data_IF_882929924888
#
_entry.id   IF_882929924888
#
_cell.length_a   1.000
_cell.length_b   1.000
_cell.length_c   1.000
_cell.angle_alpha   90.00
_cell.angle_beta   90.00
_cell.angle_gamma   90.00
#
_symmetry.space_group_name_H-M   'P 1'
#
loop_
_entity.id
_entity.type
_entity.pdbx_description
1 polymer ?
#
# COMPACT_ATOMS: atom_id res chain seq x y z
N UNK A 1 -4.92 -32.21 -118.40
CA UNK A 1 -4.13 -31.78 -118.25
C UNK A 1 -2.60 -32.14 -118.24
N UNK A 2 -1.71 -32.23 -119.22
CA UNK A 2 -0.94 -32.83 -119.16
C UNK A 2 0.09 -32.07 -118.40
N UNK A 3 0.78 -32.81 -117.50
CA UNK A 3 1.34 -31.34 -116.33
C UNK A 3 2.94 -32.09 -116.76
N UNK A 4 4.10 -30.67 -116.80
CA UNK A 4 5.42 -30.87 -116.93
C UNK A 4 6.13 -31.61 -116.17
N UNK A 5 7.11 -32.40 -115.85
CA UNK A 5 8.25 -32.94 -115.52
C UNK A 5 8.52 -31.98 -114.42
N UNK A 6 9.11 -30.89 -114.69
CA UNK A 6 9.20 -29.20 -114.10
C UNK A 6 8.36 -29.16 -112.73
N UNK A 7 6.87 -28.94 -113.42
CA UNK A 7 5.69 -28.62 -112.56
C UNK A 7 5.46 -29.71 -111.41
N UNK A 8 5.91 -30.80 -111.56
CA UNK A 8 5.69 -32.18 -110.92
C UNK A 8 7.01 -32.11 -109.63
N UNK A 9 7.64 -31.53 -109.96
CA UNK A 9 9.01 -31.88 -108.82
C UNK A 9 8.48 -30.42 -108.31
N UNK A 10 8.23 -29.08 -108.77
CA UNK A 10 7.64 -27.58 -107.94
C UNK A 10 6.53 -28.06 -107.21
N UNK A 11 5.42 -28.79 -107.37
CA UNK A 11 4.29 -29.48 -106.53
C UNK A 11 4.82 -29.97 -105.40
N UNK A 12 6.08 -30.98 -105.63
CA UNK A 12 6.26 -31.99 -104.28
C UNK A 12 7.32 -31.36 -103.32
N UNK A 13 7.82 -30.26 -103.80
CA UNK A 13 8.39 -29.14 -102.87
C UNK A 13 7.46 -28.32 -102.45
N UNK A 14 6.88 -27.89 -103.09
CA UNK A 14 5.35 -27.13 -102.13
C UNK A 14 4.45 -27.99 -101.46
N UNK A 15 4.41 -29.25 -101.35
CA UNK A 15 3.70 -30.14 -100.48
C UNK A 15 4.53 -30.12 -99.96
N UNK A 16 5.83 -30.65 -99.42
CA UNK A 16 6.57 -30.84 -98.84
C UNK A 16 6.86 -29.28 -97.58
N UNK A 17 6.76 -28.51 -98.10
CA UNK A 17 6.65 -27.45 -97.65
C UNK A 17 5.56 -26.62 -96.61
N UNK A 18 4.40 -27.46 -97.36
CA UNK A 18 3.17 -27.21 -96.29
C UNK A 18 3.07 -27.99 -95.21
N UNK A 19 3.74 -29.41 -95.23
CA UNK A 19 3.86 -30.29 -94.33
C UNK A 19 4.47 -30.22 -93.39
N UNK A 20 6.13 -29.50 -93.47
CA UNK A 20 7.07 -28.46 -92.73
C UNK A 20 6.14 -27.98 -92.18
N UNK A 21 5.25 -27.20 -92.61
CA UNK A 21 4.85 -25.91 -92.19
C UNK A 21 3.89 -25.99 -91.03
N UNK A 22 3.24 -26.89 -91.51
CA UNK A 22 2.26 -27.81 -90.46
C UNK A 22 2.17 -28.32 -89.23
N UNK A 23 3.56 -28.99 -89.65
CA UNK A 23 4.47 -29.81 -88.20
C UNK A 23 5.02 -28.74 -87.74
N UNK A 24 5.76 -27.53 -87.63
CA UNK A 24 6.12 -26.91 -87.29
C UNK A 24 4.81 -26.32 -86.68
N UNK A 25 4.01 -25.88 -86.88
CA UNK A 25 3.27 -24.86 -86.47
C UNK A 25 2.39 -25.75 -85.17
N UNK A 26 1.90 -27.01 -85.76
CA UNK A 26 1.12 -27.76 -84.71
C UNK A 26 1.53 -28.42 -83.30
N UNK A 27 2.86 -29.11 -84.00
CA UNK A 27 3.57 -30.15 -83.42
C UNK A 27 4.14 -29.48 -82.58
N UNK A 28 5.67 -28.78 -83.32
CA UNK A 28 6.73 -28.22 -82.92
C UNK A 28 6.30 -27.05 -81.76
N UNK A 29 5.41 -26.20 -82.17
CA UNK A 29 5.11 -24.88 -81.22
C UNK A 29 4.09 -25.01 -80.06
N UNK A 30 3.04 -26.16 -79.80
CA UNK A 30 2.56 -26.71 -78.97
C UNK A 30 3.47 -27.34 -77.70
N UNK A 31 4.67 -28.03 -78.53
CA UNK A 31 5.82 -29.07 -77.76
C UNK A 31 6.27 -27.94 -77.40
N UNK A 32 7.16 -26.78 -77.83
CA UNK A 32 7.86 -26.00 -77.25
C UNK A 32 7.29 -25.09 -76.40
N UNK A 33 5.91 -24.03 -76.84
CA UNK A 33 5.10 -23.54 -75.66
C UNK A 33 4.72 -24.39 -74.64
N UNK A 34 4.64 -25.69 -74.77
CA UNK A 34 4.15 -26.78 -73.12
C UNK A 34 5.29 -26.86 -72.53
N UNK A 35 6.64 -27.27 -73.27
CA UNK A 35 7.93 -27.07 -72.51
C UNK A 35 8.49 -26.09 -71.82
N UNK A 36 8.31 -25.14 -72.15
CA UNK A 36 8.31 -23.46 -72.06
C UNK A 36 7.49 -22.78 -70.50
N UNK A 37 6.43 -23.67 -70.75
CA UNK A 37 5.12 -23.26 -69.59
C UNK A 37 5.97 -24.82 -68.40
N UNK A 38 6.34 -25.36 -68.23
CA UNK A 38 6.97 -26.72 -67.60
C UNK A 38 8.04 -25.94 -66.72
N UNK A 39 9.18 -25.58 -67.45
CA UNK A 39 10.03 -24.87 -67.00
C UNK A 39 9.76 -23.56 -66.29
N UNK A 40 8.56 -22.78 -66.85
CA UNK A 40 8.70 -21.37 -66.39
C UNK A 40 7.83 -21.76 -64.93
N UNK A 41 7.02 -23.07 -64.71
CA UNK A 41 6.35 -23.92 -63.37
C UNK A 41 7.85 -24.24 -62.69
N UNK A 42 8.65 -24.97 -62.92
CA UNK A 42 9.46 -25.70 -62.25
C UNK A 42 10.75 -24.49 -61.58
N UNK A 43 10.48 -23.35 -62.56
CA UNK A 43 11.70 -22.17 -62.23
C UNK A 43 10.96 -21.56 -60.71
N UNK A 44 9.45 -21.19 -60.87
CA UNK A 44 8.81 -20.61 -60.01
C UNK A 44 8.28 -21.70 -58.67
N UNK A 45 8.58 -22.80 -58.85
CA UNK A 45 7.88 -24.19 -57.84
C UNK A 45 9.47 -24.00 -56.84
N UNK A 46 10.43 -23.97 -57.56
CA UNK A 46 12.15 -24.07 -57.07
C UNK A 46 12.37 -22.67 -56.26
N UNK A 47 11.56 -21.53 -56.66
CA UNK A 47 12.11 -20.34 -56.24
C UNK A 47 11.23 -20.20 -54.96
N UNK A 48 10.03 -20.76 -54.85
CA UNK A 48 9.36 -20.77 -53.60
C UNK A 48 10.12 -21.65 -52.69
N UNK A 49 10.30 -23.21 -53.32
CA UNK A 49 10.80 -23.95 -52.22
C UNK A 49 12.10 -23.59 -51.25
N UNK A 50 12.89 -22.41 -52.19
CA UNK A 50 14.12 -21.82 -51.82
C UNK A 50 13.90 -20.59 -50.80
N UNK A 51 13.04 -19.80 -51.12
CA UNK A 51 12.80 -19.00 -49.98
C UNK A 51 11.48 -19.59 -48.59
N UNK A 52 11.24 -20.71 -48.85
CA UNK A 52 10.31 -21.43 -47.80
C UNK A 52 11.57 -21.81 -47.12
N UNK A 53 12.73 -22.16 -47.63
CA UNK A 53 13.91 -23.10 -47.00
C UNK A 53 14.61 -22.27 -46.24
N UNK A 54 14.79 -21.05 -47.28
CA UNK A 54 15.38 -19.82 -46.62
C UNK A 54 14.73 -19.18 -44.89
N UNK A 55 13.13 -19.50 -45.27
CA UNK A 55 12.59 -19.28 -44.37
C UNK A 55 12.74 -19.87 -43.11
N UNK A 56 12.48 -21.25 -42.77
CA UNK A 56 12.79 -22.16 -42.48
C UNK A 56 13.97 -21.77 -41.56
N UNK A 57 14.90 -21.65 -42.84
CA UNK A 57 16.32 -21.93 -42.04
C UNK A 57 16.60 -20.50 -41.12
N UNK A 58 15.62 -19.43 -41.11
CA UNK A 58 15.90 -18.27 -40.08
C UNK A 58 14.99 -18.40 -38.80
N UNK A 59 14.19 -19.84 -38.75
CA UNK A 59 13.43 -19.05 -37.39
C UNK A 59 13.95 -19.74 -36.27
N UNK A 60 15.29 -20.55 -36.12
CA UNK A 60 16.27 -20.84 -35.25
C UNK A 60 17.24 -19.82 -34.90
N UNK A 61 17.93 -18.84 -35.81
CA UNK A 61 18.65 -17.88 -35.37
C UNK A 61 17.56 -16.30 -34.99
N UNK A 62 16.47 -15.89 -35.73
CA UNK A 62 15.50 -15.57 -35.20
C UNK A 62 15.36 -15.50 -33.89
N UNK A 63 14.69 -16.67 -33.54
CA UNK A 63 14.33 -17.12 -32.14
C UNK A 63 15.63 -16.85 -30.98
N UNK A 64 16.85 -17.12 -31.50
CA UNK A 64 17.92 -17.02 -30.62
C UNK A 64 18.09 -15.22 -30.46
N UNK A 65 17.66 -14.17 -31.29
CA UNK A 65 18.14 -12.93 -31.46
C UNK A 65 16.98 -12.29 -30.60
N UNK A 66 15.39 -12.97 -30.64
CA UNK A 66 14.46 -12.72 -29.98
C UNK A 66 15.17 -12.85 -28.17
N UNK A 67 15.63 -13.67 -28.02
CA UNK A 67 15.75 -14.79 -26.85
C UNK A 67 16.69 -13.39 -26.38
N UNK A 68 17.89 -13.01 -26.88
CA UNK A 68 18.66 -11.86 -26.47
C UNK A 68 18.28 -10.38 -26.37
N UNK A 69 17.54 -10.27 -27.62
CA UNK A 69 16.69 -8.87 -26.74
C UNK A 69 15.76 -8.93 -25.86
N UNK A 70 14.72 -9.71 -25.44
CA UNK A 70 14.34 -9.91 -24.28
C UNK A 70 14.97 -10.21 -23.77
N UNK A 71 16.05 -10.66 -22.81
CA UNK A 71 17.59 -10.82 -21.77
C UNK A 71 18.13 -9.14 -21.71
N UNK A 72 18.43 -8.58 -23.17
CA UNK A 72 18.49 -7.24 -23.07
C UNK A 72 17.63 -5.90 -22.30
N UNK A 73 16.63 -6.13 -22.28
CA UNK A 73 15.21 -5.62 -22.56
C UNK A 73 15.17 -6.16 -21.08
N UNK A 74 15.25 -7.07 -20.66
CA UNK A 74 14.70 -7.67 -19.40
C UNK A 74 15.84 -6.83 -17.75
N UNK A 75 17.53 -6.85 -18.75
CA UNK A 75 18.45 -6.12 -17.92
C UNK A 75 18.45 -4.87 -17.70
N UNK A 76 18.13 -3.99 -18.88
CA UNK A 76 18.17 -2.26 -18.98
C UNK A 76 16.74 -1.87 -18.04
N UNK A 77 15.97 -2.86 -17.81
CA UNK A 77 14.48 -2.48 -16.99
C UNK A 77 14.48 -3.47 -15.69
N UNK A 78 15.18 -3.85 -14.98
CA UNK A 78 14.92 -4.41 -13.94
C UNK A 78 15.30 -3.45 -12.66
N UNK A 79 16.02 -2.59 -13.54
CA UNK A 79 16.13 -1.06 -12.38
C UNK A 79 14.95 -0.31 -11.88
N UNK A 80 14.20 -0.83 -12.46
CA UNK A 80 12.69 -0.08 -12.67
C UNK A 80 12.02 -1.08 -11.83
N UNK A 81 10.50 -0.53 -11.16
CA UNK A 81 9.26 -0.73 -10.99
C UNK A 81 9.10 -1.24 -12.54
N UNK A 82 7.56 -2.26 -12.15
CA UNK A 82 7.12 -2.35 -13.38
C UNK A 82 6.04 -2.12 -13.17
N UNK A 83 5.15 -1.73 -12.34
CA UNK A 83 3.99 -1.19 -12.08
C UNK A 83 4.42 0.10 -10.29
N UNK A 84 3.89 0.98 -10.43
CA UNK A 84 4.12 2.12 -9.27
C UNK A 84 2.59 0.81 -8.43
N UNK A 85 2.94 0.17 -6.98
CA UNK A 85 2.41 -0.28 -5.89
C UNK A 85 2.38 0.29 -4.59
N UNK A 86 1.56 1.19 -4.39
CA UNK A 86 1.62 1.87 -3.29
C UNK A 86 1.82 0.61 -1.74
N UNK A 87 1.42 -0.25 -1.75
CA UNK A 87 1.38 -1.29 -0.49
C UNK A 87 2.91 -1.94 -0.69
N UNK A 88 3.78 -2.55 -1.92
CA UNK A 88 4.76 -2.66 -2.13
C UNK A 88 5.60 -1.54 -1.68
N UNK A 89 6.07 -0.54 -1.89
CA UNK A 89 7.22 0.55 -1.76
C UNK A 89 6.33 1.23 -0.26
N UNK A 90 5.23 0.55 0.02
CA UNK A 90 4.72 0.91 1.69
C UNK A 90 5.73 -0.24 2.08
N UNK A 91 5.87 -1.25 2.25
CA UNK A 91 6.74 -2.23 2.68
C UNK A 91 8.81 -2.02 2.46
N UNK A 92 9.00 -2.15 1.25
CA UNK A 92 9.98 -1.64 0.85
C UNK A 92 10.60 -0.24 1.70
N UNK A 93 10.02 0.65 1.83
CA UNK A 93 10.73 1.73 1.94
C UNK A 93 10.84 1.97 3.81
N UNK A 94 9.54 0.78 4.28
CA UNK A 94 9.25 0.52 5.85
C UNK A 94 10.64 -0.03 6.02
N UNK A 95 10.79 -1.25 5.39
CA UNK A 95 11.88 -2.32 5.48
C UNK A 95 13.45 -1.01 5.45
N UNK A 96 13.30 -0.37 4.77
CA UNK A 96 14.74 0.40 4.49
C UNK A 96 14.86 1.11 5.94
N UNK A 97 13.81 1.60 6.52
CA UNK A 97 13.41 2.63 7.70
C UNK A 97 14.47 1.82 8.93
N UNK A 98 13.68 0.46 8.89
CA UNK A 98 13.97 -0.39 10.04
C UNK A 98 15.46 -0.43 10.28
N UNK A 99 15.95 -1.35 8.74
CA UNK A 99 16.98 -1.28 8.93
C UNK A 99 18.03 -0.59 9.35
N UNK A 100 17.46 0.84 8.66
CA UNK A 100 18.67 2.08 9.37
C UNK A 100 18.19 2.43 10.69
N UNK A 101 17.39 1.78 11.24
CA UNK A 101 17.04 2.63 12.96
C UNK A 101 16.30 3.66 13.12
N UNK A 102 15.40 4.07 11.67
CA UNK A 102 15.01 5.14 12.01
C UNK A 102 13.47 5.09 11.96
N UNK A 103 12.62 5.87 12.37
CA UNK A 103 11.21 6.00 12.59
C UNK A 103 10.72 7.17 11.44
N UNK A 104 9.49 7.00 10.75
CA UNK A 104 9.34 8.25 9.89
C UNK A 104 7.47 7.75 9.51
N UNK A 105 6.91 9.36 8.56
CA UNK A 105 5.84 9.02 8.00
C UNK A 105 6.26 8.94 6.58
N UNK A 106 5.11 8.67 5.75
CA UNK A 106 5.37 8.63 3.87
C UNK A 106 3.73 9.46 3.51
N UNK A 107 4.21 9.95 2.36
CA UNK A 107 2.84 10.46 2.27
C UNK A 107 3.28 10.64 0.74
N UNK A 108 2.18 10.15 -0.17
CA UNK A 108 2.03 9.95 -1.69
C UNK A 108 1.16 10.31 -2.50
N UNK A 109 1.78 11.11 -3.53
CA UNK A 109 1.22 12.09 -4.45
C UNK A 109 0.75 10.75 -5.30
N UNK A 110 -0.12 11.50 -5.90
CA UNK A 110 -1.19 10.79 -7.16
C UNK A 110 0.03 10.06 -8.23
N UNK A 111 -0.57 8.93 -8.87
CA UNK A 111 0.25 8.43 -10.04
C UNK A 111 -0.05 9.43 -11.30
N UNK A 112 1.17 9.82 -12.01
CA UNK A 112 0.69 10.97 -12.85
C UNK A 112 1.57 10.08 -13.99
N UNK A 113 1.41 10.18 -15.41
CA UNK A 113 2.08 9.62 -16.57
C UNK A 113 2.36 11.19 -16.78
N UNK A 114 4.13 10.85 -16.92
CA UNK A 114 4.70 12.40 -17.21
C UNK A 114 5.78 11.95 -18.33
N UNK A 115 5.91 13.13 -18.92
CA UNK A 115 7.40 12.66 -19.90
C UNK A 115 8.51 12.54 -19.35
N UNK A 116 9.42 11.73 -19.69
CA UNK A 116 10.52 11.56 -19.15
C UNK A 116 11.89 12.54 -19.84
N UNK A 117 11.90 13.40 -18.70
CA UNK A 117 12.75 15.12 -19.73
C UNK A 117 13.81 14.59 -19.15
N UNK A 118 15.01 14.85 -20.16
CA UNK A 118 16.29 15.03 -19.37
C UNK A 118 16.37 16.54 -18.79
N UNK A 119 16.85 16.72 -17.48
CA UNK A 119 17.36 17.83 -16.90
C UNK A 119 17.46 18.92 -17.61
N UNK A 120 17.76 19.54 -18.18
CA UNK A 120 17.36 20.93 -19.21
C UNK A 120 17.02 21.66 -18.67
N UNK A 121 18.08 22.68 -17.75
CA UNK A 121 17.60 24.21 -16.73
C UNK A 121 17.42 24.92 -17.84
N UNK A 122 15.70 25.12 -17.84
CA UNK A 122 14.54 26.10 -18.17
C UNK A 122 14.59 26.14 -19.42
N UNK A 123 13.32 25.41 -19.47
CA UNK A 123 11.76 25.94 -20.37
C UNK A 123 10.25 25.38 -19.79
N UNK A 124 10.14 26.38 -18.59
CA UNK A 124 8.59 25.93 -18.07
C UNK A 124 7.72 26.04 -19.21
N UNK A 125 7.40 25.36 -20.17
CA UNK A 125 6.19 24.77 -21.22
C UNK A 125 5.27 23.91 -20.31
N UNK A 126 4.31 24.64 -19.53
CA UNK A 126 3.44 23.99 -18.67
C UNK A 126 2.11 24.00 -20.17
N UNK A 127 2.16 22.60 -20.19
CA UNK A 127 1.07 21.98 -21.26
C UNK A 127 -0.40 21.46 -20.72
N UNK A 128 -0.85 21.71 -20.23
CA UNK A 128 -2.39 21.84 -19.69
C UNK A 128 -2.80 20.71 -19.36
N UNK A 129 -2.73 19.80 -18.03
CA UNK A 129 -3.79 19.13 -17.49
C UNK A 129 -4.92 18.72 -18.32
N UNK A 130 -5.54 17.79 -18.95
CA UNK A 130 -6.74 16.68 -19.17
C UNK A 130 -6.46 15.40 -20.42
N UNK A 131 -7.03 14.36 -19.84
CA UNK A 131 -7.37 13.11 -20.69
C UNK A 131 -6.43 12.54 -21.22
N UNK A 132 -6.21 11.25 -21.42
CA UNK A 132 -5.40 10.56 -21.97
C UNK A 132 -4.16 10.57 -22.00
N UNK A 133 -2.90 10.75 -21.32
CA UNK A 133 -1.62 10.20 -21.13
C UNK A 133 -1.35 8.58 -21.02
N UNK A 134 -1.79 7.98 -21.95
CA UNK A 134 -0.90 7.14 -22.24
C UNK A 134 0.13 6.31 -21.85
N UNK A 135 0.27 5.20 -21.17
CA UNK A 135 1.95 4.99 -20.96
C UNK A 135 2.08 4.32 -21.89
N UNK A 136 3.15 5.07 -23.02
CA UNK A 136 3.99 4.59 -24.42
C UNK A 136 4.02 3.29 -24.24
N UNK A 137 5.31 3.12 -23.43
CA UNK A 137 5.91 2.02 -23.49
C UNK A 137 4.90 0.81 -23.12
N UNK A 138 4.00 1.55 -22.03
CA UNK A 138 2.82 0.08 -22.19
C UNK A 138 1.77 -0.09 -23.17
N UNK A 139 2.18 0.30 -24.27
CA UNK A 139 1.36 0.07 -25.83
C UNK A 139 2.31 -0.94 -26.22
N UNK A 140 3.52 -0.69 -25.84
CA UNK A 140 5.04 -1.60 -26.94
C UNK A 140 4.78 -2.69 -26.52
N UNK A 141 4.70 -2.82 -25.36
CA UNK A 141 4.83 -4.06 -24.13
C UNK A 141 3.03 -5.19 -24.62
N UNK A 142 2.04 -4.59 -24.93
CA UNK A 142 0.81 -5.42 -25.28
C UNK A 142 0.71 -5.54 -26.81
N UNK A 143 1.74 -4.87 -27.49
CA UNK A 143 1.70 -5.37 -29.14
C UNK A 143 2.86 -6.45 -28.77
N UNK A 144 3.93 -6.64 -28.15
CA UNK A 144 4.73 -7.73 -28.11
C UNK A 144 4.15 -8.77 -27.01
N UNK A 145 3.31 -8.72 -26.52
CA UNK A 145 2.74 -9.76 -25.73
C UNK A 145 1.42 -10.57 -26.39
N UNK A 146 1.13 -9.96 -27.52
CA UNK A 146 0.27 -10.73 -28.23
C UNK A 146 -1.61 -10.22 -27.53
N UNK A 147 -1.62 -9.58 -26.53
CA UNK A 147 -2.91 -8.75 -25.52
C UNK A 147 -4.17 -7.96 -26.41
N UNK A 148 -3.77 -7.48 -27.44
CA UNK A 148 -4.62 -6.62 -28.35
C UNK A 148 -5.52 -7.81 -29.15
N UNK A 149 -6.51 -7.81 -29.30
CA UNK A 149 -7.72 -8.45 -30.23
C UNK A 149 -7.79 -7.60 -31.32
N UNK A 150 -7.29 -8.09 -32.73
CA UNK A 150 -7.13 -8.15 -33.78
C UNK A 150 -8.55 -6.91 -34.18
N UNK A 151 -7.80 -5.34 -34.55
CA UNK A 151 -8.55 -4.47 -35.39
C UNK A 151 -7.71 -3.48 -35.37
N UNK A 152 -6.64 -3.34 -36.41
CA UNK A 152 -6.71 -1.95 -37.02
C UNK A 152 -5.43 -2.29 -38.08
N UNK A 153 -6.39 -1.40 -39.38
CA UNK A 153 -5.39 -1.15 -40.67
C UNK A 153 -3.61 -0.70 -40.49
N UNK A 154 -2.71 -0.85 -41.50
CA UNK A 154 -2.13 -0.38 -41.78
C UNK A 154 -2.27 1.08 -42.23
N UNK A 155 -1.72 1.85 -41.84
CA UNK A 155 -0.81 2.98 -42.25
C UNK A 155 -0.39 4.17 -41.64
N UNK A 156 0.95 3.66 -41.12
CA UNK A 156 1.41 5.19 -40.22
C UNK A 156 2.98 5.13 -40.74
N UNK A 157 3.02 6.08 -41.92
CA UNK A 157 4.45 6.69 -42.36
C UNK A 157 5.73 7.14 -41.24
N UNK A 158 6.46 6.63 -41.44
CA UNK A 158 7.86 7.02 -40.99
C UNK A 158 7.73 8.97 -40.63
N UNK A 159 7.21 8.86 -39.19
CA UNK A 159 7.88 10.42 -38.43
C UNK A 159 9.04 9.94 -37.22
N UNK A 160 10.11 9.87 -37.16
CA UNK A 160 11.22 9.59 -36.35
C UNK A 160 10.42 10.51 -35.03
N UNK A 161 10.06 9.94 -34.04
CA UNK A 161 9.35 10.93 -32.89
C UNK A 161 10.30 11.42 -32.51
N UNK A 162 10.65 12.74 -31.50
CA UNK A 162 11.16 13.36 -30.54
C UNK A 162 10.78 12.24 -29.27
N UNK A 163 12.19 11.68 -28.98
CA UNK A 163 12.38 10.79 -27.51
C UNK A 163 11.65 10.59 -26.63
N UNK A 164 10.53 11.74 -26.70
CA UNK A 164 9.76 11.93 -25.69
C UNK A 164 8.79 10.66 -24.67
N UNK A 165 9.11 9.84 -24.37
CA UNK A 165 8.49 8.92 -23.45
C UNK A 165 7.59 9.20 -22.22
N UNK A 166 6.37 8.89 -22.18
CA UNK A 166 5.52 8.89 -21.23
C UNK A 166 5.45 7.93 -20.46
N UNK A 167 5.96 7.93 -19.21
CA UNK A 167 5.62 6.81 -18.13
C UNK A 167 5.20 7.38 -16.90
N UNK A 168 4.78 6.10 -16.18
CA UNK A 168 4.20 6.15 -14.75
C UNK A 168 5.14 6.84 -14.01
N UNK A 169 4.90 7.69 -13.00
CA UNK A 169 5.86 8.25 -11.63
C UNK A 169 4.54 8.66 -10.51
N UNK A 170 5.56 8.50 -9.45
CA UNK A 170 5.12 8.63 -8.25
C UNK A 170 6.33 9.34 -7.71
N UNK A 171 5.65 10.69 -6.63
CA UNK A 171 6.34 11.50 -5.64
C UNK A 171 6.01 11.15 -3.94
N UNK A 172 7.00 10.08 -3.72
CA UNK A 172 6.98 9.96 -1.73
C UNK A 172 7.58 10.55 -1.47
N UNK A 173 6.86 11.72 -0.15
CA UNK A 173 7.50 12.65 0.40
C UNK A 173 7.45 11.59 1.89
N UNK A 174 8.72 12.23 2.75
CA UNK A 174 8.99 11.00 3.81
C UNK A 174 9.69 12.06 4.84
N UNK A 175 9.22 11.89 5.93
CA UNK A 175 9.49 12.74 7.03
C UNK A 175 10.21 11.74 8.25
N UNK A 176 11.59 11.41 8.28
CA UNK A 176 11.78 10.72 9.10
C UNK A 176 12.92 11.74 10.33
N UNK A 177 12.71 11.00 11.42
CA UNK A 177 13.66 11.21 12.64
C UNK A 177 14.31 10.04 13.10
N UNK A 178 15.92 10.70 13.61
CA UNK A 178 16.55 9.42 14.07
C UNK A 178 17.55 9.99 14.56
N UNK A 179 19.18 9.52 15.25
CA UNK A 179 20.62 10.29 14.98
C UNK A 179 20.94 10.70 13.50
N UNK A 180 21.68 11.56 14.02
CA UNK A 180 22.51 11.99 12.17
C UNK A 180 22.91 10.57 11.30
N UNK A 181 23.46 9.64 11.99
CA UNK A 181 24.33 8.77 11.54
C UNK A 181 23.17 7.49 11.08
N UNK A 182 22.10 7.28 11.45
CA UNK A 182 20.88 6.35 11.41
C UNK A 182 20.36 7.28 10.07
N UNK A 183 20.17 8.04 9.99
CA UNK A 183 19.67 9.41 8.98
C UNK A 183 20.48 9.10 7.68
N UNK A 184 21.83 9.50 7.65
CA UNK A 184 22.78 8.69 6.77
C UNK A 184 22.53 7.25 6.23
N UNK A 185 22.44 6.94 7.15
CA UNK A 185 22.73 5.36 6.59
C UNK A 185 21.11 5.00 6.57
N UNK A 186 19.75 5.50 6.40
CA UNK A 186 18.81 5.63 6.03
C UNK A 186 18.89 6.04 3.87
N UNK A 187 19.53 7.12 4.02
CA UNK A 187 19.93 7.56 2.38
C UNK A 187 20.84 7.05 1.90
N UNK A 188 21.75 6.16 2.06
CA UNK A 188 22.40 5.88 1.42
C UNK A 188 21.86 4.30 1.46
N UNK A 189 21.25 3.65 1.73
CA UNK A 189 19.93 2.50 1.88
C UNK A 189 18.78 2.48 0.38
N UNK A 190 18.75 3.77 0.40
CA UNK A 190 17.82 4.60 -0.49
C UNK A 190 19.01 4.55 -2.42
N UNK A 191 19.96 4.96 -1.65
CA UNK A 191 20.72 5.39 -3.08
C UNK A 191 21.79 4.01 -3.48
N UNK A 192 21.87 3.45 -2.71
CA UNK A 192 22.39 1.35 -3.32
C UNK A 192 20.83 0.87 -3.89
N UNK A 193 19.78 1.17 -3.42
CA UNK A 193 18.87 0.34 -3.86
C UNK A 193 18.76 0.05 -4.87
N UNK A 194 18.45 -1.39 -5.26
CA UNK A 194 18.65 -2.09 -6.74
C UNK A 194 17.38 -1.43 -7.80
N UNK A 195 16.19 -0.78 -6.77
CA UNK A 195 15.86 0.12 -8.24
C UNK A 195 15.77 1.46 -7.99
N UNK A 196 16.14 2.30 -9.02
CA UNK A 196 16.38 3.70 -9.26
C UNK A 196 15.20 4.64 -8.72
N UNK A 197 15.49 4.98 -7.32
CA UNK A 197 14.78 5.83 -6.85
C UNK A 197 15.57 7.21 -6.82
N UNK A 198 14.83 8.42 -7.33
CA UNK A 198 15.32 9.57 -7.87
C UNK A 198 15.08 10.52 -6.55
N UNK A 199 16.44 10.64 -5.63
CA UNK A 199 15.74 12.07 -4.35
C UNK A 199 15.66 13.61 -5.09
N UNK A 200 14.72 13.91 -4.99
CA UNK A 200 14.50 15.20 -5.57
C UNK A 200 14.73 16.50 -4.99
N UNK A 201 14.76 16.16 -3.37
CA UNK A 201 15.20 17.28 -2.55
C UNK A 201 15.51 16.55 -1.26
N UNK A 202 16.12 17.05 -0.23
CA UNK A 202 16.38 16.51 1.11
C UNK A 202 16.19 17.73 1.63
N UNK A 203 16.25 17.60 3.34
CA UNK A 203 16.45 18.84 4.11
C UNK A 203 16.38 18.07 5.15
N UNK A 204 17.67 18.62 6.41
CA UNK A 204 18.18 18.02 7.76
C UNK A 204 18.20 19.62 8.37
N UNK A 205 17.18 19.19 9.76
CA UNK A 205 17.20 20.09 10.48
C UNK A 205 17.72 19.31 12.19
N UNK A 206 18.13 19.94 12.92
CA UNK A 206 18.67 19.53 14.18
C UNK A 206 17.21 19.48 15.19
N UNK A 207 17.33 18.78 16.27
CA UNK A 207 16.53 18.86 17.10
C UNK A 207 17.06 18.99 18.33
N UNK A 208 15.91 19.41 19.24
CA UNK A 208 16.66 19.64 20.86
C UNK A 208 17.01 18.95 21.83
N UNK A 209 16.65 17.23 21.24
CA UNK A 209 17.31 16.33 21.83
C UNK A 209 18.56 15.66 21.41
N UNK A 210 18.82 16.22 20.13
CA UNK A 210 20.30 15.57 19.64
C UNK A 210 20.15 14.82 18.59
N UNK A 211 18.82 14.50 18.38
CA UNK A 211 18.53 14.14 16.91
C UNK A 211 18.19 14.74 16.08
N UNK A 212 17.67 14.26 14.60
CA UNK A 212 18.14 15.24 13.75
C UNK A 212 16.16 14.73 12.74
N UNK A 213 16.07 15.42 12.27
CA UNK A 213 14.56 15.21 11.17
C UNK A 213 14.98 15.36 10.08
N UNK A 214 14.80 14.53 9.07
CA UNK A 214 14.92 14.93 7.65
C UNK A 214 13.25 14.79 6.77
N UNK A 215 13.49 15.61 6.05
CA UNK A 215 12.08 15.70 5.38
C UNK A 215 12.86 15.16 3.52
N UNK A 216 12.61 14.18 3.09
CA UNK A 216 12.74 14.12 1.70
C UNK A 216 11.45 13.65 0.35
N UNK A 217 11.93 14.54 -0.49
CA UNK A 217 10.76 13.79 -1.72
C UNK A 217 11.68 12.56 -2.01
N UNK A 218 11.10 11.51 -2.95
CA UNK A 218 11.50 10.74 -3.58
C UNK A 218 10.60 10.46 -4.75
N UNK A 219 11.24 10.23 -6.28
CA UNK A 219 10.48 10.24 -7.29
C UNK A 219 10.87 8.86 -7.61
N UNK A 220 9.71 8.11 -8.43
CA UNK A 220 9.37 6.33 -8.24
C UNK A 220 9.08 6.51 -10.03
N UNK A 221 9.85 5.67 -10.66
CA UNK A 221 9.61 5.79 -11.94
C UNK A 221 9.17 4.10 -12.49
N UNK A 222 7.80 3.81 -13.10
CA UNK A 222 7.60 2.60 -13.58
C UNK A 222 7.71 2.58 -15.24
N UNK A 223 8.37 0.98 -15.54
CA UNK A 223 8.60 0.88 -16.93
C UNK A 223 8.15 -0.56 -16.96
N UNK A 224 6.95 -0.61 -17.62
CA UNK A 224 6.11 -1.66 -18.01
C UNK A 224 7.53 -3.12 -18.41
N UNK A 225 7.56 -4.73 -17.86
CA UNK A 225 8.34 -5.31 -18.54
C UNK A 225 7.81 -6.00 -19.15
N UNK A 226 8.41 -6.38 -20.25
CA UNK A 226 7.98 -7.60 -21.13
C UNK A 226 7.44 -9.27 -20.56
N UNK A 227 7.95 -9.46 -19.38
CA UNK A 227 7.58 -10.63 -18.84
C UNK A 227 7.29 -10.05 -17.32
N UNK A 228 5.53 -10.04 -17.86
CA UNK A 228 5.04 -9.29 -16.37
C UNK A 228 4.72 -10.73 -15.86
N UNK A 229 5.12 -11.71 -15.58
CA UNK A 229 4.50 -12.82 -14.82
C UNK A 229 5.38 -12.99 -13.72
N UNK A 230 6.68 -12.60 -13.24
CA UNK A 230 7.83 -11.97 -12.38
C UNK A 230 8.05 -11.03 -11.36
N UNK A 231 6.37 -10.55 -11.32
CA UNK A 231 5.91 -9.47 -9.92
C UNK A 231 5.77 -10.24 -9.20
N UNK A 232 7.40 -10.30 -8.38
CA UNK A 232 7.83 -10.58 -7.04
C UNK A 232 7.02 -9.81 -5.85
N UNK A 233 5.54 -9.43 -5.39
CA UNK A 233 4.83 -8.91 -4.24
C UNK A 233 5.46 -9.59 -3.31
N UNK A 234 6.03 -8.53 -2.34
CA UNK A 234 6.95 -8.95 -1.31
C UNK A 234 5.40 -8.73 -0.50
N UNK A 235 5.24 -10.19 0.02
CA UNK A 235 4.05 -10.42 1.16
C UNK A 235 4.89 -10.16 2.62
N UNK A 236 3.95 -9.18 3.26
CA UNK A 236 4.16 -8.63 4.44
C UNK A 236 4.04 -9.87 5.03
N UNK A 237 5.37 -10.06 6.49
CA UNK A 237 5.56 -11.00 7.20
C UNK A 237 4.19 -11.04 8.05
N UNK A 238 3.71 -12.05 8.79
CA UNK A 238 2.65 -12.19 9.23
C UNK A 238 2.78 -11.41 10.58
N UNK A 239 3.89 -10.37 11.25
CA UNK A 239 3.51 -9.66 11.90
C UNK A 239 3.05 -8.50 12.05
N UNK A 240 2.96 -7.56 10.79
CA UNK A 240 2.54 -6.87 10.67
C UNK A 240 1.18 -5.73 10.87
N UNK A 241 1.49 -4.96 11.16
CA UNK A 241 -0.62 -4.37 11.32
C UNK A 241 -0.51 -4.08 12.89
N UNK A 242 -1.33 -3.84 13.65
CA UNK A 242 -1.95 -3.78 14.52
C UNK A 242 -3.44 -4.11 14.49
N UNK A 243 -3.47 -5.57 15.37
CA UNK A 243 -4.76 -6.37 15.72
C UNK A 243 -5.73 -5.41 15.82
N UNK A 244 -5.86 -4.10 16.11
CA UNK A 244 -6.83 -2.96 16.26
C UNK A 244 -6.27 -1.63 15.33
N UNK A 245 -6.27 -1.34 14.14
CA UNK A 245 -5.56 -0.30 13.87
C UNK A 245 -6.37 1.35 14.52
N UNK A 246 -7.51 1.27 15.15
CA UNK A 246 -8.20 2.39 15.78
C UNK A 246 -8.04 1.79 17.51
N UNK A 247 -7.12 0.77 17.84
CA UNK A 247 -6.96 0.58 19.03
C UNK A 247 -5.34 1.80 18.55
N UNK A 248 -6.01 3.06 18.96
CA UNK A 248 -4.84 3.87 19.59
C UNK A 248 -4.07 3.27 20.55
N UNK A 249 -2.62 3.44 20.24
CA UNK A 249 -1.70 3.28 20.85
C UNK A 249 -1.76 3.74 21.89
N UNK A 250 -1.98 3.07 23.50
CA UNK A 250 -1.91 3.63 24.63
C UNK A 250 -1.68 5.73 24.80
N UNK A 251 -2.20 6.24 24.33
CA UNK A 251 -2.32 7.73 24.41
C UNK A 251 -2.49 7.73 25.85
N UNK A 252 -1.69 7.83 26.23
CA UNK A 252 -2.33 8.17 28.21
C UNK A 252 -3.38 9.87 27.70
N UNK A 253 -4.46 9.76 27.74
CA UNK A 253 -5.28 10.23 27.44
C UNK A 253 -6.74 9.63 26.85
N UNK A 254 -6.66 8.73 26.21
CA UNK A 254 -8.11 8.49 25.39
C UNK A 254 -8.51 6.54 25.89
N UNK A 255 -7.82 6.16 25.74
CA UNK A 255 -9.00 4.69 26.79
C UNK A 255 -10.30 5.09 27.43
N UNK A 256 -11.22 4.49 26.38
CA UNK A 256 -12.57 4.23 27.25
C UNK A 256 -12.41 3.61 28.17
N UNK A 257 -13.50 3.71 29.51
CA UNK A 257 -13.62 2.89 30.02
C UNK A 257 -13.58 1.06 30.05
N UNK A 258 -14.24 0.86 28.88
CA UNK A 258 -14.17 -0.43 28.17
C UNK A 258 -12.84 -1.00 28.15
N UNK A 259 -11.68 -0.02 27.29
CA UNK A 259 -10.26 -0.36 27.09
C UNK A 259 -9.68 -0.96 28.57
N UNK A 260 -10.18 -0.17 29.12
CA UNK A 260 -9.53 -0.58 30.47
C UNK A 260 -9.60 -1.63 31.43
N UNK A 261 -11.17 -1.81 31.48
CA UNK A 261 -11.61 -3.33 31.84
C UNK A 261 -11.24 -4.50 31.04
N UNK A 262 -11.02 -4.76 29.92
CA UNK A 262 -10.41 -5.79 28.96
C UNK A 262 -8.95 -6.23 29.83
N UNK A 263 -8.17 -5.02 30.32
CA UNK A 263 -6.88 -5.19 30.34
C UNK A 263 -6.78 -5.38 31.72
N UNK A 264 -7.67 -5.28 32.46
CA UNK A 264 -7.73 -5.79 34.47
C UNK A 264 -7.69 -7.24 34.26
N UNK A 265 -6.93 -7.18 35.00
CA UNK A 265 -6.62 -9.43 35.28
C UNK A 265 -7.91 -9.77 36.15
N UNK A 266 -8.55 -8.74 36.94
CA UNK A 266 -9.36 -8.67 38.12
C UNK A 266 -10.63 -8.22 37.43
N UNK A 267 -11.53 -8.85 38.24
CA UNK A 267 -13.08 -8.44 37.96
C UNK A 267 -13.01 -7.32 38.97
N UNK A 268 -13.64 -6.11 38.38
CA UNK A 268 -14.08 -4.99 39.30
C UNK A 268 -15.23 -4.66 39.39
N UNK A 269 -15.87 -4.49 40.71
CA UNK A 269 -17.27 -4.02 40.78
C UNK A 269 -17.35 -2.52 40.63
N UNK A 270 -16.66 -1.48 40.57
CA UNK A 270 -16.84 -0.13 40.60
C UNK A 270 -15.52 0.24 39.37
N UNK A 271 -15.55 1.08 38.73
CA UNK A 271 -14.39 2.18 37.92
C UNK A 271 -14.37 3.44 37.80
N UNK A 272 -13.43 3.97 38.15
CA UNK A 272 -13.08 5.35 37.84
C UNK A 272 -11.79 5.84 37.21
N UNK A 273 -12.20 6.51 36.50
CA UNK A 273 -11.00 7.34 36.06
C UNK A 273 -10.62 9.01 36.31
N UNK A 274 -9.05 9.35 36.12
CA UNK A 274 -8.70 10.86 36.82
C UNK A 274 -8.02 11.15 35.50
N UNK A 275 -8.16 12.01 34.70
CA UNK A 275 -7.85 12.35 33.24
C UNK A 275 -7.18 13.93 33.54
N UNK A 276 -6.27 14.60 32.75
CA UNK A 276 -5.92 16.08 32.77
C UNK A 276 -7.22 16.55 31.84
N UNK A 277 -7.07 18.39 31.75
CA UNK A 277 -8.32 18.47 31.24
C UNK A 277 -7.92 18.64 29.82
N UNK A 278 -6.97 18.31 29.16
CA UNK A 278 -6.50 18.78 27.66
C UNK A 278 -7.11 17.15 27.44
N UNK A 279 -8.22 16.16 28.15
CA UNK A 279 -8.33 15.01 27.91
C UNK A 279 -9.78 14.96 26.76
N UNK A 280 -9.68 14.39 25.73
CA UNK A 280 -11.22 14.61 24.81
C UNK A 280 -12.29 13.95 25.69
N UNK A 281 -11.90 13.04 26.72
CA UNK A 281 -12.91 12.87 27.84
C UNK A 281 -12.88 13.23 29.19
N UNK A 282 -14.12 13.26 30.13
CA UNK A 282 -14.09 13.67 31.27
C UNK A 282 -13.23 14.23 32.21
N UNK A 283 -12.29 14.97 32.91
CA UNK A 283 -11.86 14.64 33.81
C UNK A 283 -11.69 13.92 34.80
N UNK A 284 -12.89 13.46 35.09
CA UNK A 284 -13.63 12.46 36.19
C UNK A 284 -14.58 11.52 34.92
N UNK A 285 -15.03 10.56 35.76
CA UNK A 285 -15.70 9.53 35.56
C UNK A 285 -15.65 8.28 36.54
N UNK A 286 -16.80 7.93 37.04
CA UNK A 286 -16.92 6.98 38.09
C UNK A 286 -18.03 6.12 37.67
N UNK A 287 -18.52 4.63 37.57
CA UNK A 287 -18.91 3.96 37.39
C UNK A 287 -18.86 2.79 37.50
N UNK A 288 -20.46 1.51 38.10
CA UNK A 288 -20.32 0.17 38.61
C UNK A 288 -19.57 -0.46 36.96
N UNK A 289 -19.07 -1.10 37.24
CA UNK A 289 -17.82 -1.66 35.98
C UNK A 289 -19.32 -2.68 35.32
N UNK A 290 -19.34 -3.48 34.49
CA UNK A 290 -20.12 -4.07 33.52
C UNK A 290 -21.56 -3.36 33.48
N UNK A 291 -21.48 -2.13 33.65
CA UNK A 291 -22.86 -1.58 33.34
C UNK A 291 -22.66 -0.78 31.93
N UNK A 292 -23.75 -1.76 30.56
CA UNK A 292 -23.54 -1.96 29.47
C UNK A 292 -24.43 -0.24 28.96
N UNK A 293 -25.43 0.03 29.93
CA UNK A 293 -26.36 1.12 29.61
C UNK A 293 -25.75 2.29 29.94
N UNK A 294 -24.35 2.22 30.65
CA UNK A 294 -24.17 3.61 31.33
C UNK A 294 -25.06 4.27 32.41
N UNK A 295 -25.98 3.69 33.01
CA UNK A 295 -27.00 4.87 33.69
C UNK A 295 -26.13 4.66 34.96
N UNK A 296 -25.13 3.99 35.59
CA UNK A 296 -24.59 4.48 36.58
C UNK A 296 -23.59 5.35 36.79
N UNK A 297 -23.22 6.10 35.84
CA UNK A 297 -21.70 6.68 35.72
C UNK A 297 -21.83 8.01 35.64
N UNK A 298 -21.25 8.90 36.50
CA UNK A 298 -21.43 10.31 36.88
C UNK A 298 -19.47 10.69 36.21
N UNK A 299 -19.90 11.79 35.82
CA UNK A 299 -18.87 12.15 35.54
C UNK A 299 -18.50 13.77 35.67
N UNK A 300 -17.55 14.27 35.73
CA UNK A 300 -17.61 15.84 36.33
C UNK A 300 -15.82 16.07 35.43
N UNK A 301 -15.91 17.71 34.57
CA UNK A 301 -14.95 18.12 34.08
C UNK A 301 -14.52 19.61 33.92
N UNK A 302 -13.86 19.09 35.35
CA UNK A 302 -13.20 20.61 35.72
C UNK A 302 -11.55 20.53 36.01
N UNK A 303 -11.16 21.69 35.44
CA UNK A 303 -9.63 21.73 36.13
C UNK A 303 -9.54 22.25 37.00
N UNK A 304 -9.86 21.37 38.54
CA UNK A 304 -10.10 21.55 39.59
C UNK A 304 -10.13 20.17 40.81
N UNK A 305 -9.82 19.81 41.59
CA UNK A 305 -9.98 18.67 42.13
C UNK A 305 -11.22 18.23 43.10
N UNK A 306 -11.52 17.64 42.26
CA UNK A 306 -13.41 17.41 42.73
C UNK A 306 -13.14 16.73 43.60
N UNK A 307 -14.29 16.82 44.78
CA UNK A 307 -14.71 15.52 45.74
C UNK A 307 -15.58 13.95 45.48
N UNK A 308 -14.87 13.45 45.80
CA UNK A 308 -15.83 12.10 45.30
C UNK A 308 -15.97 11.30 46.79
N UNK A 309 -17.15 10.77 47.11
CA UNK A 309 -17.87 9.80 47.97
C UNK A 309 -18.28 8.75 47.74
N UNK A 310 -17.78 7.93 48.30
CA UNK A 310 -18.11 6.49 47.67
C UNK A 310 -18.68 5.79 49.14
N UNK A 311 -19.94 5.20 49.02
CA UNK A 311 -20.40 4.44 50.07
C UNK A 311 -20.98 3.23 50.10
N UNK A 312 -20.39 1.94 50.37
CA UNK A 312 -20.59 0.18 49.89
C UNK A 312 -21.07 -0.05 51.76
N UNK A 313 -22.52 -0.73 51.61
CA UNK A 313 -22.91 -1.14 52.70
C UNK A 313 -23.25 -2.33 52.71
N UNK A 314 -23.77 -3.52 53.59
CA UNK A 314 -24.00 -4.86 53.44
C UNK A 314 -23.68 -5.68 54.22
N UNK A 315 -24.66 -6.77 54.39
CA UNK A 315 -24.29 -8.25 55.05
C UNK A 315 -24.92 -9.72 54.67
N UNK A 316 -24.21 -10.44 54.99
CA UNK A 316 -24.70 -11.82 54.71
C UNK A 316 -25.53 -12.15 52.85
N UNK A 317 -24.74 -11.70 51.89
CA UNK A 317 -25.09 -11.74 51.14
C UNK A 317 -25.53 -10.67 49.85
N UNK A 318 -26.18 -9.48 50.61
CA UNK A 318 -27.05 -8.45 50.43
C UNK A 318 -25.71 -6.93 50.52
N UNK A 319 -25.76 -6.57 49.58
CA UNK A 319 -25.04 -5.45 49.12
C UNK A 319 -25.12 -4.19 48.45
N UNK A 320 -25.17 -2.84 48.60
CA UNK A 320 -25.52 -2.18 48.70
C UNK A 320 -24.26 -0.95 48.34
N UNK A 321 -24.44 0.40 47.26
CA UNK A 321 -23.73 1.23 46.77
C UNK A 321 -24.12 2.61 46.58
N UNK A 322 -23.64 3.52 46.56
CA UNK A 322 -24.21 4.76 46.52
C UNK A 322 -23.19 5.55 46.35
N UNK A 323 -22.64 6.51 45.48
CA UNK A 323 -21.50 7.74 44.97
C UNK A 323 -22.13 8.85 44.73
N UNK A 324 -21.49 9.97 45.02
CA UNK A 324 -20.91 11.56 44.44
C UNK A 324 -19.84 11.60 43.82
N UNK A 325 -19.76 12.69 42.94
CA UNK A 325 -18.94 12.96 41.71
C UNK A 325 -19.58 14.75 41.97
N UNK A 326 -19.00 15.71 43.06
CA UNK A 326 -19.30 16.87 43.08
C UNK A 326 -20.79 17.57 42.72
N UNK A 327 -21.44 17.06 43.19
CA UNK A 327 -22.91 17.54 43.44
C UNK A 327 -24.05 17.00 42.91
N UNK A 328 -23.31 15.75 42.19
CA UNK A 328 -24.08 14.66 41.43
C UNK A 328 -23.89 13.24 42.26
N UNK A 329 -25.31 12.94 42.07
CA UNK A 329 -25.00 11.34 42.84
C UNK A 329 -25.65 10.18 42.08
N UNK A 330 -25.66 9.10 42.45
CA UNK A 330 -26.18 8.15 42.09
C UNK A 330 -26.02 7.08 43.10
N UNK A 331 -27.67 6.84 43.43
CA UNK A 331 -28.51 6.89 42.43
C UNK A 331 -29.47 8.33 43.02
N UNK A 332 -29.62 8.97 41.90
CA UNK A 332 -30.07 10.55 42.00
C UNK A 332 -30.90 10.76 43.26
N UNK A 333 -31.70 9.97 43.90
CA UNK A 333 -32.61 9.99 45.56
C UNK A 333 -31.01 9.16 46.17
N UNK A 334 -29.90 10.31 47.04
CA UNK A 334 -28.80 9.87 47.53
C UNK A 334 -29.18 9.54 48.81
N UNK A 335 -30.53 8.89 49.54
CA UNK A 335 -31.31 8.11 50.72
C UNK A 335 -30.84 6.82 50.69
N UNK A 336 -31.26 6.34 52.35
CA UNK A 336 -31.13 4.90 52.52
C UNK A 336 -29.51 4.56 52.18
N UNK A 337 -29.51 2.77 51.65
CA UNK A 337 -28.47 1.94 51.61
C UNK A 337 -27.76 2.37 50.39
N UNK A 338 -28.61 3.12 49.01
CA UNK A 338 -28.40 3.15 47.82
C UNK A 338 -28.74 2.06 46.41
N UNK A 339 -28.27 1.67 45.86
CA UNK A 339 -28.62 0.41 44.86
C UNK A 339 -27.91 -0.63 44.88
N UNK A 340 -28.89 -2.01 44.95
CA UNK A 340 -28.27 -3.28 45.49
C UNK A 340 -27.71 -3.52 44.10
N UNK A 341 -26.61 -4.55 44.58
CA UNK A 341 -25.29 -5.01 43.54
C UNK A 341 -24.68 -6.71 44.30
N UNK A 342 -24.16 -7.24 43.42
CA UNK A 342 -23.80 -8.32 43.87
C UNK A 342 -21.88 -8.81 43.43
N UNK A 343 -20.98 -8.38 44.61
CA UNK A 343 -19.89 -8.14 44.45
C UNK A 343 -19.55 -9.15 43.39
N UNK A 344 -18.08 -8.96 42.65
CA UNK A 344 -18.43 -9.82 41.48
C UNK A 344 -17.19 -10.72 41.80
N UNK A 345 -16.20 -10.80 43.58
CA UNK A 345 -15.66 -11.61 44.06
C UNK A 345 -15.71 -11.79 45.66
N UNK A 346 -14.83 -12.26 45.80
CA UNK A 346 -14.77 -12.26 47.65
C UNK A 346 -14.92 -11.19 47.79
N UNK A 347 -14.29 -10.26 47.96
CA UNK A 347 -14.13 -8.47 48.34
C UNK A 347 -14.41 -7.94 46.99
N UNK A 348 -14.40 -6.44 47.34
CA UNK A 348 -15.36 -5.45 46.57
C UNK A 348 -13.97 -4.71 45.64
N UNK A 349 -13.74 -5.45 44.67
CA UNK A 349 -12.94 -4.72 43.81
C UNK A 349 -12.71 -2.93 43.29
N UNK A 350 -12.13 -2.23 43.71
CA UNK A 350 -12.30 -0.80 42.78
C UNK A 350 -11.18 -0.34 42.39
N UNK A 351 -11.16 -0.46 40.72
CA UNK A 351 -10.05 0.07 40.09
C UNK A 351 -10.14 1.49 39.71
N UNK A 352 -9.39 1.74 40.17
CA UNK A 352 -8.66 3.71 39.62
C UNK A 352 -7.93 3.68 38.82
N UNK A 353 -7.73 4.71 37.31
CA UNK A 353 -6.58 4.26 36.65
C UNK A 353 -6.86 6.56 36.24
N UNK A 354 -5.40 6.38 36.55
CA UNK A 354 -4.95 7.91 36.68
C UNK A 354 -3.65 7.87 35.61
N UNK A 355 -3.75 9.08 35.15
CA UNK A 355 -2.68 9.90 34.45
C UNK A 355 -1.77 10.79 34.79
N UNK A 356 -0.52 10.16 34.08
CA UNK A 356 0.54 11.82 34.46
C UNK A 356 0.37 13.29 34.50
N UNK A 357 0.53 14.36 35.39
CA UNK A 357 0.19 15.70 34.72
C UNK A 357 0.86 15.64 34.06
N UNK A 358 0.19 16.65 32.98
CA UNK A 358 1.07 17.29 31.58
C UNK A 358 1.66 18.39 31.83
N UNK A 359 1.72 19.22 32.44
CA UNK A 359 1.98 20.50 33.13
C UNK A 359 1.32 20.73 34.01
N UNK A 360 2.21 22.56 34.87
CA UNK A 360 1.76 22.77 36.00
C UNK A 360 0.53 23.53 36.29
N UNK A 361 -0.30 23.62 34.70
CA UNK A 361 -1.49 24.58 34.89
C UNK A 361 -2.91 23.01 34.78
N UNK A 362 -2.30 21.90 34.75
CA UNK A 362 -3.19 20.55 34.93
C UNK A 362 -3.29 20.45 36.36
N UNK A 363 -4.35 21.36 37.17
CA UNK A 363 -5.34 20.45 38.16
C UNK A 363 -6.06 20.11 38.76
N UNK A 364 -6.38 19.70 37.46
CA UNK A 364 -7.63 18.38 37.56
C UNK A 364 -6.52 17.28 38.55
N UNK A 365 -7.92 17.19 39.05
CA UNK A 365 -8.04 15.62 40.40
C UNK A 365 -9.00 14.74 41.32
N UNK A 366 -8.65 13.88 42.07
CA UNK A 366 -9.62 13.71 42.85
C UNK A 366 -9.36 13.39 44.44
N UNK A 367 -10.35 13.94 45.03
CA UNK A 367 -10.34 13.46 46.48
C UNK A 367 -11.53 12.18 46.71
N UNK A 368 -11.06 11.52 46.91
CA UNK A 368 -12.05 10.54 47.30
C UNK A 368 -11.86 9.74 48.77
N UNK A 369 -13.32 9.56 49.16
CA UNK A 369 -13.71 9.09 50.73
C UNK A 369 -14.74 7.70 50.29
N UNK A 370 -13.60 6.70 50.57
CA UNK A 370 -14.47 5.56 51.12
C UNK A 370 -14.32 5.38 51.96
N UNK A 371 -16.46 4.81 52.40
CA UNK A 371 -17.17 4.42 53.71
C UNK A 371 -17.58 2.97 52.90
N UNK A 372 -16.61 1.92 53.97
CA UNK A 372 -17.47 0.67 53.82
C UNK A 372 -17.78 -0.12 55.51
N UNK A 373 -19.12 0.33 55.13
CA UNK A 373 -20.26 -0.62 56.43
C UNK A 373 -20.32 -1.65 56.27
N UNK A 374 -19.59 -2.54 55.13
CA UNK A 374 -20.05 -4.43 54.75
C UNK A 374 -19.59 -4.98 55.55
N UNK A 375 -19.28 -6.12 55.37
CA UNK A 375 -18.67 -7.73 55.75
C UNK A 375 -17.69 -7.61 55.01
N UNK A 376 -17.60 -7.13 53.98
CA UNK A 376 -16.30 -7.61 53.13
C UNK A 376 -15.32 -6.30 53.15
N UNK A 377 -14.11 -6.87 52.73
CA UNK A 377 -13.06 -6.00 52.41
C UNK A 377 -13.08 -5.10 50.75
N UNK A 378 -12.35 -3.83 51.15
CA UNK A 378 -13.11 -2.87 49.89
C UNK A 378 -11.68 -2.92 49.19
N UNK A 379 -11.16 -3.76 48.12
CA UNK A 379 -9.88 -3.29 47.43
C UNK A 379 -9.34 -1.92 46.48
N UNK A 380 -9.37 -1.02 46.82
CA UNK A 380 -8.71 0.36 46.20
C UNK A 380 -7.61 0.24 45.38
N UNK A 381 -7.47 -0.03 44.00
CA UNK A 381 -6.48 -0.05 43.00
C UNK A 381 -6.52 1.16 42.62
N UNK A 382 -5.08 2.04 42.95
CA UNK A 382 -5.15 3.03 41.85
C UNK A 382 -3.86 2.91 41.09
N UNK A 383 -3.95 2.92 39.78
CA UNK A 383 -2.76 2.59 38.64
C UNK A 383 -2.79 3.91 37.94
N UNK A 384 -1.04 4.13 37.87
CA UNK A 384 -0.49 5.09 36.47
C UNK A 384 -0.61 6.26 37.31
N UNK A 385 -0.78 6.19 38.65
CA UNK A 385 -0.89 7.73 38.90
C UNK A 385 0.23 8.67 38.97
N UNK A 386 0.39 9.96 38.71
CA UNK A 386 1.73 10.50 38.70
C UNK A 386 2.43 10.05 39.89
N UNK A 387 3.70 9.86 40.32
CA UNK A 387 4.18 10.13 41.04
C UNK A 387 4.87 10.67 42.05
N UNK A 388 5.21 11.78 40.95
CA UNK A 388 5.38 13.02 41.38
C UNK A 388 4.59 14.23 41.46
N UNK A 389 3.32 14.08 41.34
CA UNK A 389 2.50 14.73 41.54
C UNK A 389 1.07 14.29 41.32
N UNK A 390 0.71 13.53 42.46
CA UNK A 390 -0.50 12.56 42.52
C UNK A 390 -1.67 13.34 42.21
N UNK A 391 -2.76 12.80 41.44
CA UNK A 391 -4.07 13.17 41.33
C UNK A 391 -4.81 12.70 42.20
N UNK A 392 -4.79 11.75 42.78
CA UNK A 392 -5.86 10.61 43.62
C UNK A 392 -5.39 11.06 45.14
N UNK A 393 -6.14 11.57 45.80
CA UNK A 393 -6.32 11.39 47.32
C UNK A 393 -7.12 10.59 47.90
N UNK A 394 -6.78 9.82 48.83
CA UNK A 394 -7.78 8.91 49.20
C UNK A 394 -7.92 8.67 51.05
N UNK A 395 -8.94 8.64 51.50
CA UNK A 395 -9.56 8.93 53.16
C UNK A 395 -10.74 7.79 52.63
N UNK A 396 -10.18 6.76 53.98
CA UNK A 396 -11.00 5.65 54.02
C UNK A 396 -11.52 5.65 55.51
N UNK A 397 -13.01 5.26 55.74
CA UNK A 397 -13.35 4.62 56.95
C UNK A 397 -14.07 3.39 56.77
N UNK A 398 -14.14 2.02 57.78
CA UNK A 398 -14.17 1.05 57.68
C UNK A 398 -13.30 -0.09 56.88
N UNK A 399 -13.58 -1.61 56.43
CA UNK A 399 -12.44 -2.05 55.95
C UNK A 399 -12.19 -2.11 54.65
N UNK A 400 -11.29 -0.83 54.19
CA UNK A 400 -10.83 -0.85 53.06
C UNK A 400 -9.00 -0.45 52.90
N UNK A 401 -8.48 -1.94 51.46
CA UNK A 401 -7.40 -1.99 51.80
C UNK A 401 -6.99 -0.90 50.04
N UNK A 402 -5.82 0.10 50.68
CA UNK A 402 -5.33 0.66 48.90
C UNK A 402 -4.40 0.27 48.49
N UNK A 403 -4.25 -0.13 47.12
CA UNK A 403 -3.01 -0.78 46.70
C UNK A 403 -2.59 0.86 45.20
N UNK A 404 -1.25 0.48 45.27
CA UNK A 404 -0.67 1.74 44.42
C UNK A 404 0.04 1.10 43.45
N UNK A 405 -0.35 0.84 42.34
CA UNK A 405 0.86 0.24 40.98
C UNK A 405 1.07 1.12 39.81
#
# INVERSE_FOLDING_TARGET
MKINKREKTLLFVLALGVVGFGYYKVVWDYQYNKLKDLKSKELKVKQEYNDDVKMVNSIEPNKEEINIFNSEIQNLTSGFYSNISQPNIILELNNLMNDANVKGTMSFSEIKTMPVIEKQEGDSSSKSEDDENKNQIQGIVNDYNNITDKKKNEDKKDKKPEEIYNLNQMTVSLSVNGTYDNVMKFMKSIEENPKHINILNFNLSAQTDGNVSANMNIQLVAIPKIDASKEEFTTADEKYGKENPFSGASAVGTGTIENELENSKVKNDFLMTVRPINSDLPTIVLGKSDDKDKKTYLNNDENSVSNIEMYISGDNGKYYYKYKVEGKSYPTKFEGNGEEFKPNGNDINFEIFSEKRVNKDDKSGANIKIVNSSDKEVNLIINKDDEKSPRVNVTTDGKVKVIKN
#
